data_IF_943294016051
#
_entry.id   IF_943294016051
#
_cell.length_a   1.000
_cell.length_b   1.000
_cell.length_c   1.000
_cell.angle_alpha   90.00
_cell.angle_beta   90.00
_cell.angle_gamma   90.00
#
_symmetry.space_group_name_H-M   'P 1'
#
loop_
_entity.id
_entity.type
_entity.pdbx_description
1 polymer ?
#
# COMPACT_ATOMS: atom_id res chain seq x y z
N UNK A 1 27.50 0.49 3.88
CA UNK A 1 27.64 -0.98 4.04
C UNK A 1 26.61 -1.35 5.28
N UNK A 2 25.35 -1.34 5.51
CA UNK A 2 24.54 -1.18 6.29
C UNK A 2 24.74 -3.11 6.63
N UNK A 3 25.57 -3.25 8.05
CA UNK A 3 25.45 -4.84 8.13
C UNK A 3 24.09 -5.12 8.42
N UNK A 4 23.54 -6.31 6.90
CA UNK A 4 22.27 -7.19 7.79
C UNK A 4 22.72 -8.00 8.44
N UNK A 5 22.10 -7.66 9.84
CA UNK A 5 22.07 -8.80 10.71
C UNK A 5 21.36 -9.79 10.89
N UNK A 6 21.65 -11.24 10.06
CA UNK A 6 20.72 -11.98 9.86
C UNK A 6 19.87 -12.38 10.90
N UNK A 7 19.56 -11.68 11.88
CA UNK A 7 19.07 -12.06 13.73
C UNK A 7 17.51 -12.78 13.11
N UNK A 8 16.71 -12.81 11.94
CA UNK A 8 15.87 -13.45 11.78
C UNK A 8 15.58 -14.80 10.98
N UNK A 9 17.04 -14.93 10.45
CA UNK A 9 17.13 -15.48 9.50
C UNK A 9 17.86 -17.25 9.90
N UNK A 10 17.24 -18.16 10.15
CA UNK A 10 17.51 -19.87 10.28
C UNK A 10 19.21 -19.61 10.34
N UNK A 11 19.53 -20.25 11.46
CA UNK A 11 21.29 -20.71 11.56
C UNK A 11 21.27 -21.58 11.04
N UNK A 12 20.62 -22.46 10.09
CA UNK A 12 20.75 -23.56 9.27
C UNK A 12 21.42 -22.95 8.01
N UNK A 13 21.03 -21.97 7.72
CA UNK A 13 21.06 -21.23 6.61
C UNK A 13 22.12 -20.14 6.71
N UNK A 14 23.26 -20.45 7.70
CA UNK A 14 23.98 -19.03 7.73
C UNK A 14 25.70 -19.78 6.48
N UNK A 15 25.44 -20.74 5.95
CA UNK A 15 26.82 -21.54 4.68
C UNK A 15 25.84 -20.32 3.60
N UNK A 16 24.63 -19.45 3.58
CA UNK A 16 24.65 -18.81 2.26
C UNK A 16 23.99 -17.57 2.41
N UNK A 17 23.65 -17.20 4.13
CA UNK A 17 23.16 -16.28 4.43
C UNK A 17 23.82 -15.49 5.95
N UNK A 18 25.34 -14.66 5.38
CA UNK A 18 26.17 -14.28 6.37
C UNK A 18 25.79 -14.14 7.60
N UNK A 19 25.47 -14.52 9.15
CA UNK A 19 25.44 -14.22 10.49
C UNK A 19 24.20 -14.37 10.81
N UNK A 20 23.77 -15.91 10.26
CA UNK A 20 22.46 -16.52 10.55
C UNK A 20 22.31 -16.51 11.90
N UNK A 21 21.39 -16.06 12.61
CA UNK A 21 21.33 -16.26 14.10
C UNK A 21 19.89 -16.85 14.57
N UNK A 22 18.76 -17.09 13.88
CA UNK A 22 17.41 -17.01 14.20
C UNK A 22 17.12 -18.37 13.82
N UNK A 23 15.70 -18.55 13.72
CA UNK A 23 15.35 -19.96 13.42
C UNK A 23 13.95 -19.78 12.53
N UNK A 24 13.13 -20.56 12.51
CA UNK A 24 12.40 -20.36 11.21
C UNK A 24 11.12 -19.39 11.88
N UNK A 25 10.36 -19.46 13.17
CA UNK A 25 9.82 -18.74 13.68
C UNK A 25 10.04 -17.57 13.62
N UNK A 26 11.32 -17.08 14.05
CA UNK A 26 11.90 -15.72 14.01
C UNK A 26 11.32 -15.42 12.62
N UNK A 27 11.83 -16.28 11.26
CA UNK A 27 11.96 -15.90 10.41
C UNK A 27 10.31 -15.41 9.45
N UNK A 28 9.45 -16.46 10.37
CA UNK A 28 7.91 -16.03 9.40
C UNK A 28 7.43 -14.96 9.98
N UNK A 29 7.92 -14.99 12.13
CA UNK A 29 7.63 -12.97 12.62
C UNK A 29 8.24 -12.28 11.75
N UNK A 30 9.20 -12.22 11.03
CA UNK A 30 10.32 -11.05 10.56
C UNK A 30 9.36 -10.63 9.10
N UNK A 31 9.34 -11.62 8.58
CA UNK A 31 8.41 -11.92 7.24
C UNK A 31 7.09 -11.32 6.97
N UNK A 32 6.36 -12.03 8.08
CA UNK A 32 5.01 -11.78 8.28
C UNK A 32 4.99 -10.03 8.26
N UNK A 33 5.78 -9.39 9.10
CA UNK A 33 5.59 -7.88 9.24
C UNK A 33 6.06 -7.17 7.98
N UNK A 34 7.65 -7.70 7.31
CA UNK A 34 7.37 -6.91 6.26
C UNK A 34 6.84 -6.70 5.07
N UNK A 35 6.16 -8.02 4.72
CA UNK A 35 4.83 -8.46 3.43
C UNK A 35 3.59 -7.45 3.94
N UNK A 36 3.53 -7.59 5.44
CA UNK A 36 2.30 -6.77 6.23
C UNK A 36 2.65 -5.14 5.23
N UNK A 37 3.73 -4.49 6.51
CA UNK A 37 3.99 -3.21 5.89
C UNK A 37 4.04 -3.33 4.65
N UNK A 38 4.97 -4.01 3.74
CA UNK A 38 5.11 -3.91 2.33
C UNK A 38 3.53 -3.50 1.68
N UNK A 39 2.59 -4.36 1.93
CA UNK A 39 1.45 -3.95 0.94
C UNK A 39 0.33 -3.46 2.11
N UNK A 40 0.10 -2.70 2.83
CA UNK A 40 -0.71 -1.96 3.81
C UNK A 40 -0.50 -0.25 3.46
N UNK A 41 0.99 -0.40 2.74
CA UNK A 41 1.39 1.35 1.81
C UNK A 41 0.38 1.35 0.52
N UNK A 42 0.32 0.84 -0.09
CA UNK A 42 -0.65 0.93 -0.81
C UNK A 42 -2.27 0.99 -0.79
N UNK A 43 -2.54 -0.34 0.16
CA UNK A 43 -4.14 0.08 0.64
C UNK A 43 -4.03 0.85 1.05
N UNK A 44 -3.13 2.17 1.75
CA UNK A 44 -3.48 3.44 2.67
C UNK A 44 -3.48 4.24 1.17
N UNK A 45 -2.77 4.19 0.49
CA UNK A 45 -3.22 5.38 -0.29
C UNK A 45 -4.28 5.18 -1.43
N UNK A 46 -4.70 3.96 -1.69
CA UNK A 46 -6.32 3.91 -2.68
C UNK A 46 -7.20 4.15 -1.67
N UNK A 47 -7.12 4.16 -0.30
CA UNK A 47 -7.75 4.07 0.69
C UNK A 47 -7.79 6.27 0.74
N UNK A 48 -7.09 6.81 1.05
CA UNK A 48 -6.67 8.24 0.72
C UNK A 48 -7.29 8.60 -0.72
N UNK A 49 -7.25 8.17 -1.77
CA UNK A 49 -7.67 7.94 -3.19
C UNK A 49 -9.21 8.29 -3.00
N UNK A 50 -9.70 7.39 -2.11
CA UNK A 50 -11.51 7.59 -2.24
C UNK A 50 -11.97 8.45 -0.90
N UNK A 51 -11.32 8.73 0.00
CA UNK A 51 -11.63 9.83 0.35
C UNK A 51 -11.30 11.06 0.10
N UNK A 52 -10.45 11.30 -0.96
CA UNK A 52 -10.28 12.72 -1.37
C UNK A 52 -11.39 12.91 -2.53
N UNK A 53 -12.33 11.24 -3.31
CA UNK A 53 -13.38 11.11 -4.30
C UNK A 53 -14.38 11.57 -2.87
N UNK A 54 -14.38 11.23 -2.01
CA UNK A 54 -15.49 11.16 -1.38
C UNK A 54 -15.91 13.43 -1.03
N UNK A 55 -14.84 13.74 -0.47
CA UNK A 55 -14.43 15.51 -0.51
C UNK A 55 -15.07 15.78 -1.80
N UNK A 56 -14.25 15.84 -3.17
CA UNK A 56 -14.47 16.51 -4.20
C UNK A 56 -15.47 16.84 -4.97
N UNK A 57 -15.92 15.38 -5.00
CA UNK A 57 -17.15 14.61 -6.02
C UNK A 57 -18.44 14.73 -5.79
N UNK A 58 -18.51 14.26 -4.53
CA UNK A 58 -19.67 13.58 -3.14
C UNK A 58 -19.73 15.04 -2.83
N UNK A 59 -19.48 15.97 -2.18
CA UNK A 59 -19.21 17.18 -1.29
C UNK A 59 -19.86 16.81 0.30
N UNK A 60 -18.87 15.06 0.32
CA UNK A 60 -19.59 14.71 1.88
C UNK A 60 -19.34 15.89 3.14
N UNK A 61 -19.69 16.27 4.37
CA UNK A 61 -19.62 16.83 5.38
C UNK A 61 -18.06 15.99 5.81
N UNK A 62 -17.10 16.04 6.76
CA UNK A 62 -16.15 15.83 7.55
C UNK A 62 -16.89 14.95 8.73
N UNK A 63 -17.65 15.22 9.34
CA UNK A 63 -18.56 14.56 10.14
C UNK A 63 -19.59 13.24 9.36
N UNK A 64 -19.47 13.38 8.26
CA UNK A 64 -20.07 11.94 7.78
C UNK A 64 -19.55 11.06 7.48
N UNK A 65 -17.75 11.81 6.52
CA UNK A 65 -16.71 10.76 6.73
C UNK A 65 -16.26 10.06 8.07
N UNK A 66 -15.95 10.65 9.06
CA UNK A 66 -15.89 10.30 9.74
C UNK A 66 -16.35 9.15 10.58
N UNK A 67 -17.98 9.43 11.10
CA UNK A 67 -18.96 8.51 11.13
C UNK A 67 -18.98 7.29 10.50
N UNK A 68 -19.06 7.31 9.09
CA UNK A 68 -19.65 6.37 8.57
C UNK A 68 -18.19 5.47 7.44
N UNK A 69 -17.70 6.29 6.39
CA UNK A 69 -16.53 5.86 5.36
C UNK A 69 -15.06 5.73 5.95
N UNK A 70 -14.76 6.66 7.45
CA UNK A 70 -13.64 6.39 8.22
C UNK A 70 -13.13 4.69 8.75
N UNK A 71 -13.90 3.97 8.94
CA UNK A 71 -14.15 3.26 9.86
C UNK A 71 -14.06 1.81 8.46
N UNK A 72 -14.29 2.25 7.54
CA UNK A 72 -14.39 1.36 6.57
C UNK A 72 -12.78 0.85 5.80
N UNK A 73 -12.71 2.44 5.55
CA UNK A 73 -11.40 2.97 4.92
C UNK A 73 -10.14 2.23 5.55
N UNK A 74 -10.10 2.21 7.39
CA UNK A 74 -8.89 1.28 8.38
C UNK A 74 -9.57 -0.44 7.96
N UNK A 75 -10.69 -0.39 8.53
CA UNK A 75 -11.08 -2.10 8.52
C UNK A 75 -10.44 -3.13 7.34
N UNK A 76 -10.90 -2.22 6.19
CA UNK A 76 -11.03 -3.23 4.75
C UNK A 76 -9.36 -3.35 4.24
N UNK A 77 -8.45 -2.66 4.26
CA UNK A 77 -7.19 -2.74 4.00
C UNK A 77 -6.61 -3.34 5.32
N UNK A 78 -6.63 -3.10 6.19
CA UNK A 78 -6.36 -4.25 7.33
C UNK A 78 -6.44 -5.71 7.40
N UNK A 79 -8.11 -5.98 7.36
CA UNK A 79 -8.65 -7.13 6.86
C UNK A 79 -8.09 -7.87 5.76
N UNK A 80 -8.07 -7.32 4.79
CA UNK A 80 -7.39 -8.20 3.28
C UNK A 80 -6.12 -8.35 3.33
N UNK A 81 -5.24 -7.12 3.94
CA UNK A 81 -3.58 -7.63 4.29
C UNK A 81 -3.69 -8.56 5.33
N UNK A 82 -4.02 -8.35 5.99
CA UNK A 82 -3.31 -9.54 7.39
C UNK A 82 -4.39 -10.70 6.88
N UNK A 83 -5.75 -11.05 6.49
CA UNK A 83 -5.73 -12.29 5.72
C UNK A 83 -5.10 -12.60 5.18
N UNK A 84 -4.94 -11.92 4.07
CA UNK A 84 -3.52 -12.30 2.77
C UNK A 84 -2.34 -12.77 3.28
N UNK A 85 -1.73 -11.88 4.75
CA UNK A 85 -0.63 -12.76 5.45
C UNK A 85 -0.37 -13.89 6.04
N UNK A 86 -1.42 -13.84 6.52
CA UNK A 86 -2.15 -15.08 7.53
C UNK A 86 -2.51 -16.21 6.55
N UNK A 87 -3.04 -15.54 5.82
CA UNK A 87 -2.82 -17.26 4.76
C UNK A 87 -1.29 -17.85 4.27
N UNK A 88 -0.58 -16.96 3.57
CA UNK A 88 0.68 -16.71 3.15
C UNK A 88 1.10 -17.46 4.35
N UNK A 89 1.42 -16.86 5.34
CA UNK A 89 1.91 -17.67 7.14
C UNK A 89 1.76 -19.31 6.92
N UNK A 90 0.25 -19.25 6.80
CA UNK A 90 -0.40 -21.06 7.07
C UNK A 90 0.29 -21.61 5.81
N UNK A 91 0.73 -21.21 4.69
CA UNK A 91 0.78 -21.96 3.70
C UNK A 91 2.29 -22.37 3.40
N UNK A 92 3.20 -21.71 4.97
CA UNK A 92 4.54 -21.92 4.83
C UNK A 92 5.32 -20.73 3.68
N UNK A 93 4.42 -20.05 2.77
CA UNK A 93 5.42 -18.97 1.88
C UNK A 93 6.31 -18.24 2.32
N UNK A 94 6.52 -18.10 3.76
CA UNK A 94 7.72 -16.61 4.31
C UNK A 94 9.23 -17.78 4.51
N UNK A 95 9.59 -17.08 3.37
CA UNK A 95 10.77 -18.26 3.72
C UNK A 95 12.13 -16.83 3.57
N UNK A 96 13.53 -17.76 4.27
CA UNK A 96 14.43 -16.36 3.75
C UNK A 96 14.62 -16.33 2.49
N UNK A 97 15.07 -15.01 1.91
CA UNK A 97 15.33 -14.63 1.12
C UNK A 97 16.71 -15.02 -0.02
N UNK A 98 16.73 -15.74 -0.34
CA UNK A 98 18.06 -16.46 -1.14
C UNK A 98 18.13 -16.11 -2.06
N UNK A 99 19.18 -15.32 -3.20
CA UNK A 99 18.74 -15.17 -4.47
C UNK A 99 19.67 -16.50 -5.12
N UNK A 100 19.37 -17.51 -5.97
CA UNK A 100 20.77 -18.37 -6.47
C UNK A 100 22.03 -17.56 -6.63
N UNK A 101 22.48 -18.14 -6.07
CA UNK A 101 24.38 -17.24 -6.57
C UNK A 101 23.83 -15.82 -6.46
N UNK A 102 23.78 -15.67 -4.95
CA UNK A 102 24.39 -14.11 -4.78
C UNK A 102 23.93 -13.86 -3.01
N UNK A 103 25.15 -13.71 -2.44
CA UNK A 103 24.35 -13.48 -0.93
C UNK A 103 23.29 -13.11 -0.58
N UNK A 104 22.78 -13.66 0.30
CA UNK A 104 21.25 -13.56 0.97
C UNK A 104 21.32 -12.01 1.81
N UNK A 105 19.83 -11.37 1.31
CA UNK A 105 19.65 -10.23 2.11
C UNK A 105 19.82 -10.41 3.90
N UNK A 106 20.02 -11.47 4.31
CA UNK A 106 19.39 -11.27 5.74
C UNK A 106 17.70 -11.32 5.89
N UNK A 107 17.06 -11.12 4.78
CA UNK A 107 15.57 -10.80 5.13
C UNK A 107 14.76 -12.07 4.93
N UNK A 108 13.40 -12.43 5.82
CA UNK A 108 12.79 -13.59 5.31
C UNK A 108 11.32 -12.50 4.35
N UNK A 109 10.84 -13.07 3.41
CA UNK A 109 9.67 -12.50 2.55
C UNK A 109 8.73 -13.62 1.85
N UNK A 110 8.23 -12.83 1.69
CA UNK A 110 7.05 -14.41 0.42
C UNK A 110 7.91 -14.60 -0.77
N UNK A 111 8.34 -15.68 -0.79
CA UNK A 111 8.73 -16.60 -1.49
C UNK A 111 8.08 -17.88 -2.25
N UNK A 112 7.77 -18.32 -3.59
CA UNK A 112 6.58 -19.23 -3.82
C UNK A 112 7.08 -20.65 -3.52
N UNK A 113 8.37 -21.09 -3.43
CA UNK A 113 9.05 -22.15 -3.83
C UNK A 113 10.45 -21.86 -2.98
N UNK A 114 10.69 -22.97 -1.86
CA UNK A 114 11.80 -22.71 -1.66
C UNK A 114 12.32 -23.81 -1.54
N UNK A 115 13.51 -23.85 -2.30
CA UNK A 115 14.68 -24.12 -2.95
C UNK A 115 16.05 -23.82 -2.46
N UNK A 116 16.78 -24.00 -1.80
CA UNK A 116 18.03 -23.37 -0.89
C UNK A 116 19.05 -25.02 -1.71
N UNK A 117 20.22 -24.57 -1.88
CA UNK A 117 21.19 -24.90 -2.54
C UNK A 117 21.31 -26.50 -2.18
N UNK A 118 21.38 -26.87 -0.95
CA UNK A 118 21.05 -28.20 -0.15
C UNK A 118 20.04 -29.07 -0.53
N UNK A 119 18.75 -28.47 -1.28
CA UNK A 119 17.64 -29.36 -1.75
C UNK A 119 18.12 -29.53 -2.89
N UNK A 120 18.98 -29.48 -3.33
CA UNK A 120 18.97 -29.67 -4.93
C UNK A 120 19.67 -31.64 -5.19
N UNK A 121 18.54 -32.02 -5.56
CA UNK A 121 18.25 -33.95 -5.81
C UNK A 121 17.58 -34.39 -4.60
N UNK A 122 16.84 -33.26 -3.68
CA UNK A 122 16.00 -33.94 -3.07
C UNK A 122 14.73 -33.89 -3.17
N UNK A 123 13.57 -34.31 -3.11
CA UNK A 123 11.98 -34.32 -3.13
C UNK A 123 11.54 -33.21 -2.20
N UNK A 124 10.29 -32.68 -2.85
CA UNK A 124 9.93 -31.61 -2.11
C UNK A 124 8.69 -32.19 -0.96
N UNK A 125 9.43 -31.41 -0.10
CA UNK A 125 8.51 -32.54 1.87
C UNK A 125 10.38 -33.17 2.25
N UNK A 126 10.68 -33.62 1.89
CA UNK A 126 11.81 -33.98 2.25
C UNK A 126 12.79 -33.25 3.31
N UNK A 127 13.41 -33.85 4.38
CA UNK A 127 13.53 -33.36 6.02
C UNK A 127 15.20 -34.14 5.62
N UNK A 128 16.42 -33.12 5.79
CA UNK A 128 17.49 -34.43 6.05
C UNK A 128 18.03 -34.69 7.50
N UNK A 129 17.11 -35.59 8.34
CA UNK A 129 17.53 -35.95 9.23
C UNK A 129 19.03 -35.32 10.32
N UNK A 130 19.07 -34.70 11.36
CA UNK A 130 20.01 -34.55 11.95
C UNK A 130 20.89 -33.26 11.12
N UNK A 131 20.71 -32.65 10.53
CA UNK A 131 21.22 -31.27 9.44
C UNK A 131 20.35 -30.29 9.95
N UNK A 132 18.97 -30.69 9.13
CA UNK A 132 18.34 -29.41 8.61
C UNK A 132 17.24 -29.61 9.12
N UNK A 133 16.09 -28.91 10.03
CA UNK A 133 15.01 -28.63 10.28
C UNK A 133 13.88 -28.21 9.04
N UNK A 134 14.12 -27.46 8.13
CA UNK A 134 13.34 -26.71 7.28
C UNK A 134 13.45 -27.68 6.16
N UNK A 135 12.09 -28.32 5.70
CA UNK A 135 11.28 -29.30 4.58
C UNK A 135 11.96 -28.61 3.32
N UNK A 136 12.78 -29.16 2.69
CA UNK A 136 12.61 -28.56 1.34
C UNK A 136 11.61 -28.63 0.39
N UNK A 137 11.11 -27.78 -0.46
CA UNK A 137 9.91 -27.28 -1.10
C UNK A 137 8.47 -26.78 -0.71
N UNK A 138 9.35 -26.10 0.66
CA UNK A 138 8.19 -25.16 1.39
C UNK A 138 7.65 -23.76 0.36
N UNK A 139 6.18 -24.04 0.80
CA UNK A 139 5.67 -23.15 -0.09
C UNK A 139 4.52 -23.77 -0.85
N UNK A 140 3.32 -23.03 -1.08
CA UNK A 140 2.58 -22.95 -2.49
C UNK A 140 2.47 -21.84 -3.40
N UNK A 141 3.44 -21.84 -4.70
CA UNK A 141 3.62 -21.13 -5.71
C UNK A 141 2.17 -20.37 -6.12
N UNK A 142 1.04 -21.14 -6.86
CA UNK A 142 -0.32 -20.78 -7.31
C UNK A 142 -0.54 -20.17 -6.42
N UNK A 143 -0.58 -19.84 -4.93
CA UNK A 143 -1.18 -19.02 -3.84
C UNK A 143 -0.96 -17.81 -3.45
N UNK A 144 0.66 -18.43 -3.79
CA UNK A 144 1.71 -17.13 -3.62
C UNK A 144 1.22 -15.75 -4.51
N UNK A 145 1.81 -16.55 -5.90
CA UNK A 145 1.35 -15.85 -7.39
C UNK A 145 -0.12 -15.11 -7.49
N UNK A 146 -1.22 -15.78 -6.81
CA UNK A 146 -2.63 -15.30 -6.82
C UNK A 146 -2.41 -13.85 -6.35
N UNK A 147 -2.11 -13.84 -5.08
CA UNK A 147 -2.23 -13.12 -4.19
C UNK A 147 -1.49 -11.46 -4.62
N UNK A 148 -0.08 -12.07 -5.09
CA UNK A 148 0.95 -10.97 -5.26
C UNK A 148 -0.14 -9.92 -6.98
N UNK A 149 -0.54 -11.33 -7.71
CA UNK A 149 -1.24 -10.45 -8.55
C UNK A 149 -2.32 -9.72 -8.42
N UNK A 150 -3.48 -10.22 -7.93
CA UNK A 150 -4.21 -9.70 -6.78
C UNK A 150 -4.07 -7.91 -6.86
N UNK A 151 -2.85 -8.02 -5.74
CA UNK A 151 -2.86 -6.89 -5.40
C UNK A 151 -2.09 -5.91 -6.19
N UNK A 152 -1.27 -6.54 -7.26
CA UNK A 152 -0.61 -5.85 -8.43
C UNK A 152 -1.54 -5.53 -9.26
N UNK A 153 -2.94 -5.50 -9.40
CA UNK A 153 -3.66 -5.76 -10.52
C UNK A 153 -5.02 -4.70 -10.04
N UNK A 154 -5.37 -5.21 -8.80
CA UNK A 154 -6.54 -4.34 -8.78
C UNK A 154 -6.33 -2.89 -7.81
N UNK A 155 -5.13 -2.57 -7.49
CA UNK A 155 -4.60 -1.43 -6.15
C UNK A 155 -4.53 -0.13 -7.69
N UNK A 156 -3.62 -0.48 -8.73
CA UNK A 156 -3.73 0.49 -9.55
C UNK A 156 -4.57 0.77 -10.50
N UNK A 157 -5.26 -0.51 -10.43
CA UNK A 157 -6.56 0.12 -11.22
C UNK A 157 -7.74 0.82 -10.02
N UNK A 158 -7.83 0.66 -9.12
CA UNK A 158 -8.51 1.23 -8.29
C UNK A 158 -8.00 2.69 -7.95
N UNK A 159 -6.66 2.68 -7.66
CA UNK A 159 -6.22 4.21 -7.66
C UNK A 159 -6.33 5.21 -9.18
N UNK A 160 -6.22 4.79 -10.34
CA UNK A 160 -6.25 5.02 -11.69
C UNK A 160 -7.82 5.76 -12.13
N UNK A 161 -8.66 4.50 -11.48
CA UNK A 161 -9.89 5.12 -11.64
C UNK A 161 -10.57 6.18 -10.88
N UNK A 162 -9.72 6.73 -9.47
CA UNK A 162 -10.33 7.18 -8.53
C UNK A 162 -9.97 8.27 -8.47
N UNK A 163 -8.48 8.60 -9.26
CA UNK A 163 -7.64 9.75 -9.68
C UNK A 163 -8.40 10.27 -11.26
N UNK A 164 -8.54 9.60 -12.06
CA UNK A 164 -9.06 9.96 -13.31
C UNK A 164 -10.61 10.63 -12.75
N UNK A 165 -11.42 10.31 -11.84
CA UNK A 165 -12.46 11.07 -11.54
C UNK A 165 -12.10 12.05 -10.74
N UNK A 166 -11.06 12.31 -9.70
CA UNK A 166 -11.43 13.48 -9.28
C UNK A 166 -10.82 14.57 -10.44
N UNK A 167 -9.78 14.02 -11.18
CA UNK A 167 -9.05 15.30 -12.51
C UNK A 167 -10.56 15.43 -13.22
N UNK A 168 -11.12 14.90 -13.53
CA UNK A 168 -12.30 14.84 -14.32
C UNK A 168 -13.03 16.16 -13.56
N UNK A 169 -13.46 15.71 -12.17
CA UNK A 169 -13.99 17.05 -11.45
C UNK A 169 -13.48 17.92 -11.34
N UNK A 170 -12.05 18.50 -11.22
CA UNK A 170 -11.34 19.42 -10.98
C UNK A 170 -11.57 20.14 -12.41
N UNK A 171 -11.30 19.78 -13.32
CA UNK A 171 -11.41 20.53 -14.39
C UNK A 171 -12.76 20.81 -15.14
N UNK A 172 -14.16 20.41 -15.10
CA UNK A 172 -15.19 20.66 -14.53
C UNK A 172 -15.04 22.16 -14.07
N UNK A 173 -14.82 21.79 -12.56
CA UNK A 173 -15.25 23.14 -11.34
C UNK A 173 -13.99 24.37 -12.40
N UNK A 174 -13.36 24.20 -12.59
CA UNK A 174 -12.12 24.89 -13.06
C UNK A 174 -12.76 26.06 -14.36
N UNK A 175 -13.32 25.28 -14.89
CA UNK A 175 -13.83 25.80 -16.53
C UNK A 175 -15.01 26.35 -16.08
N UNK A 176 -15.63 26.27 -14.77
CA UNK A 176 -17.00 27.08 -14.47
C UNK A 176 -16.20 28.41 -13.40
N UNK A 177 -15.53 28.11 -12.76
CA UNK A 177 -14.79 29.30 -12.35
C UNK A 177 -14.31 30.13 -13.40
N UNK A 178 -13.33 29.94 -14.24
CA UNK A 178 -13.01 30.77 -15.54
C UNK A 178 -14.14 31.34 -16.25
N UNK A 179 -15.33 31.12 -16.09
CA UNK A 179 -16.48 31.43 -16.66
C UNK A 179 -16.98 32.75 -15.91
N UNK A 180 -17.08 33.12 -14.66
CA UNK A 180 -17.30 33.73 -13.87
C UNK A 180 -16.32 34.70 -13.76
N UNK A 181 -14.96 34.61 -13.50
CA UNK A 181 -13.76 35.80 -14.04
C UNK A 181 -14.16 36.37 -15.37
N UNK A 182 -14.79 36.20 -16.34
CA UNK A 182 -14.93 37.16 -17.57
C UNK A 182 -16.31 37.77 -17.40
N UNK A 183 -16.99 37.20 -16.76
CA UNK A 183 -18.19 38.24 -16.64
C UNK A 183 -17.99 39.04 -15.20
N UNK A 184 -16.97 39.15 -14.38
CA UNK A 184 -17.00 40.05 -13.55
C UNK A 184 -16.56 41.51 -13.74
N UNK A 185 -15.25 40.86 -14.38
CA UNK A 185 -14.73 41.73 -15.64
C UNK A 185 -15.59 42.58 -17.02
N UNK A 186 -16.56 41.98 -17.86
CA UNK A 186 -17.64 42.78 -18.55
C UNK A 186 -18.16 44.16 -17.45
N UNK A 187 -18.91 43.29 -16.56
CA UNK A 187 -19.90 43.80 -15.64
C UNK A 187 -18.99 44.90 -15.01
N UNK A 188 -17.51 45.42 -14.91
CA UNK A 188 -16.83 46.63 -14.34
C UNK A 188 -16.83 47.42 -15.57
N UNK A 189 -16.81 47.22 -16.24
CA UNK A 189 -16.54 48.28 -18.19
C UNK A 189 -18.13 48.83 -18.38
N UNK A 190 -19.17 48.39 -17.87
CA UNK A 190 -20.32 48.70 -18.21
C UNK A 190 -20.77 50.11 -16.39
N UNK A 191 -20.03 49.69 -15.81
CA UNK A 191 -20.12 50.35 -14.23
C UNK A 191 -18.44 51.24 -13.90
N UNK A 192 -18.70 51.96 -15.43
CA UNK A 192 -18.11 53.32 -15.05
C UNK A 192 -18.75 54.48 -14.62
N UNK A 193 -19.28 53.96 -13.02
CA UNK A 193 -19.74 55.21 -12.03
C UNK A 193 -18.50 55.27 -11.01
N UNK A 194 -18.14 56.17 -10.63
CA UNK A 194 -17.16 56.21 -9.97
C UNK A 194 -17.72 56.02 -8.57
N UNK A 195 -17.25 54.95 -7.86
CA UNK A 195 -17.75 54.76 -6.15
C UNK A 195 -16.54 54.01 -5.57
N UNK A 196 -16.33 54.72 -4.34
CA UNK A 196 -15.59 54.45 -2.91
C UNK A 196 -15.88 53.27 -2.58
N UNK A 197 -14.84 52.58 -2.12
CA UNK A 197 -14.91 51.52 -1.64
C UNK A 197 -14.22 51.39 -0.29
N UNK A 198 -15.13 50.98 0.77
CA UNK A 198 -15.13 50.65 2.20
C UNK A 198 -14.68 49.27 2.24
N UNK A 199 -13.75 49.10 3.35
CA UNK A 199 -12.87 47.43 2.96
C UNK A 199 -12.95 46.94 4.10
N UNK A 200 -14.41 45.85 3.40
CA UNK A 200 -14.90 44.71 3.48
C UNK A 200 -14.62 43.31 2.98
N UNK A 201 -14.04 43.66 2.17
CA UNK A 201 -13.74 42.11 1.08
C UNK A 201 -12.95 41.11 1.16
N UNK A 202 -12.42 41.55 2.64
CA UNK A 202 -11.21 40.10 2.85
C UNK A 202 -11.80 38.81 3.76
N UNK A 203 -13.16 38.92 4.26
CA UNK A 203 -13.60 37.98 4.86
C UNK A 203 -14.31 36.72 4.01
N UNK A 204 -14.74 36.82 3.10
CA UNK A 204 -15.57 36.25 2.73
C UNK A 204 -14.84 35.11 1.26
N UNK A 205 -13.43 35.27 1.65
CA UNK A 205 -12.21 33.89 0.90
C UNK A 205 -12.22 32.77 1.84
N UNK A 206 -12.59 32.80 2.83
CA UNK A 206 -11.81 31.82 4.20
C UNK A 206 -13.37 30.87 4.50
N UNK A 207 -14.29 31.17 4.51
CA UNK A 207 -15.51 30.57 4.74
C UNK A 207 -16.11 30.07 4.34
N UNK A 208 -16.10 29.82 2.77
CA UNK A 208 -16.42 28.79 1.42
C UNK A 208 -16.42 27.39 1.03
N UNK A 209 -15.51 27.12 2.20
CA UNK A 209 -15.05 26.19 1.64
C UNK A 209 -15.28 25.36 3.32
N UNK A 210 -16.26 25.66 4.50
CA UNK A 210 -16.59 25.15 5.11
C UNK A 210 -18.09 24.75 5.67
N UNK A 211 -18.55 24.77 4.35
CA UNK A 211 -19.94 24.35 4.43
C UNK A 211 -20.70 24.39 3.11
N UNK A 212 -19.98 22.70 2.92
CA UNK A 212 -21.28 22.23 2.13
C UNK A 212 -21.01 20.42 2.14
#
# INVERSE_FOLDING_TARGET
TFLNFGMFVPKEVDYWSWNARGNMATCNIAGFFTVAGGGMGPFYNASLCVLLLAIVKYEKTDEYIRKKIEPFLHAVPLLVAFGAYISALVMGNINPLGRAGKTGTGMCSMVTVYSPPHCSGMEDGSVTEGLFDIPCGRGNAKAAMLTVLFALIILPIVMITCLTMIYRCVLITEKKMSSYGARSILKDETSSTPLRIPGLLKKCLLLKCSSS
#
